data_IF_230786824680
#
_entry.id   IF_230786824680
#
_cell.length_a   1.000
_cell.length_b   1.000
_cell.length_c   1.000
_cell.angle_alpha   90.00
_cell.angle_beta   90.00
_cell.angle_gamma   90.00
#
_symmetry.space_group_name_H-M   'P 1'
#
loop_
_entity.id
_entity.type
_entity.pdbx_description
1 polymer ?
#
# COMPACT_ATOMS: atom_id res chain seq x y z
N UNK A 1 16.05 0.67 -2.50
CA UNK A 1 15.53 0.44 -4.04
C UNK A 1 16.49 0.19 -4.99
N UNK A 2 16.39 -0.37 -5.92
CA UNK A 2 17.41 -0.80 -6.83
C UNK A 2 16.99 -0.13 -8.19
N UNK A 3 17.67 0.31 -9.05
CA UNK A 3 17.68 0.53 -10.49
C UNK A 3 17.29 -0.82 -11.30
N UNK A 4 16.59 -1.09 -12.42
CA UNK A 4 15.43 -0.22 -12.82
C UNK A 4 13.55 -0.47 -12.27
N UNK A 5 14.24 -1.08 -10.74
CA UNK A 5 12.83 -1.60 -10.23
C UNK A 5 11.79 -0.61 -9.76
N UNK A 6 10.46 -1.12 -10.42
CA UNK A 6 9.25 0.15 -9.98
C UNK A 6 8.80 -0.32 -8.83
N UNK A 7 8.65 0.41 -7.64
CA UNK A 7 8.34 0.18 -6.44
C UNK A 7 6.81 0.48 -6.15
N UNK A 8 5.86 -0.34 -5.74
CA UNK A 8 4.18 0.09 -5.00
C UNK A 8 4.37 -0.23 -3.52
N UNK A 9 4.26 0.59 -2.80
CA UNK A 9 4.44 0.19 -1.45
C UNK A 9 2.70 0.54 -0.81
N UNK A 10 2.35 -0.41 -0.19
CA UNK A 10 0.75 -0.25 -0.07
C UNK A 10 0.69 -0.34 1.43
N UNK A 11 -0.06 0.75 2.16
CA UNK A 11 0.40 0.87 3.57
C UNK A 11 -0.99 0.98 3.96
N UNK A 12 -1.61 0.88 5.27
CA UNK A 12 -2.78 1.07 6.16
C UNK A 12 -2.56 2.27 7.13
N UNK A 13 -3.63 3.19 6.73
CA UNK A 13 -3.78 4.41 8.35
C UNK A 13 -4.16 3.98 9.17
N UNK A 14 -4.80 2.69 9.40
CA UNK A 14 -5.23 1.49 10.10
C UNK A 14 -4.39 0.58 10.85
N UNK A 15 -3.36 0.47 10.35
CA UNK A 15 -2.22 -0.18 11.15
C UNK A 15 -1.64 -0.58 12.19
N UNK A 16 -1.94 -1.46 13.65
CA UNK A 16 -1.97 -0.87 14.71
C UNK A 16 -0.34 -1.53 15.00
N UNK A 17 0.63 -2.05 14.16
CA UNK A 17 1.56 -2.70 14.45
C UNK A 17 2.69 -1.61 14.19
N UNK A 18 2.91 -1.22 12.52
CA UNK A 18 3.64 -0.44 11.81
C UNK A 18 3.01 0.77 12.48
N UNK A 19 3.90 1.37 13.44
CA UNK A 19 3.65 2.78 13.50
C UNK A 19 4.97 4.03 13.93
N UNK A 20 4.58 5.36 13.63
CA UNK A 20 3.63 6.16 12.31
C UNK A 20 3.73 5.49 11.25
N UNK A 21 2.14 5.68 10.40
CA UNK A 21 2.57 5.21 9.06
C UNK A 21 3.60 5.41 8.39
N UNK A 22 4.32 6.42 8.30
CA UNK A 22 4.90 6.68 7.30
C UNK A 22 6.26 5.92 7.70
N UNK A 23 6.73 5.63 9.14
CA UNK A 23 8.00 4.90 9.55
C UNK A 23 8.21 3.53 8.41
N UNK A 24 6.92 3.06 7.59
CA UNK A 24 7.40 1.95 6.72
C UNK A 24 7.31 2.11 4.95
N UNK A 25 7.06 4.11 4.99
CA UNK A 25 7.02 4.63 3.61
C UNK A 25 8.59 4.49 2.58
N UNK A 26 8.60 4.31 2.00
CA UNK A 26 9.74 4.47 0.80
C UNK A 26 10.04 5.40 0.39
N UNK A 27 11.43 5.97 0.70
CA UNK A 27 11.88 7.38 0.02
C UNK A 27 12.59 7.47 -1.36
N UNK A 28 12.19 6.95 -2.42
CA UNK A 28 13.54 6.87 -3.33
C UNK A 28 12.61 6.90 -4.71
N UNK A 29 13.41 7.37 -6.02
CA UNK A 29 12.96 7.12 -7.05
C UNK A 29 12.00 5.91 -7.46
N UNK A 30 11.22 6.36 -8.32
CA UNK A 30 10.35 4.97 -8.80
C UNK A 30 9.61 4.29 -7.97
N UNK A 31 8.97 4.93 -6.73
CA UNK A 31 8.63 4.76 -5.88
C UNK A 31 7.34 5.42 -5.48
N UNK A 32 6.35 4.34 -5.51
CA UNK A 32 4.86 4.72 -5.16
C UNK A 32 4.38 4.25 -3.99
N UNK A 33 4.07 5.27 -3.00
CA UNK A 33 3.61 4.77 -1.35
C UNK A 33 2.02 5.33 -1.17
N UNK A 34 1.03 4.01 -1.60
CA UNK A 34 -0.30 4.45 -1.44
C UNK A 34 -1.01 3.69 0.01
N UNK A 35 -1.91 4.78 0.61
CA UNK A 35 -2.43 4.14 1.66
C UNK A 35 -3.94 3.56 0.81
N UNK A 36 -4.30 2.70 1.24
CA UNK A 36 -5.60 1.76 1.07
C UNK A 36 -6.44 3.20 1.15
N UNK A 37 -6.46 3.57 2.14
CA UNK A 37 -8.33 4.56 2.82
C UNK A 37 -7.59 5.83 1.77
N UNK A 38 -6.91 6.02 1.17
CA UNK A 38 -6.47 7.16 0.11
C UNK A 38 -7.39 6.86 -1.04
N UNK A 39 -7.60 5.80 -1.17
CA UNK A 39 -8.28 4.85 -3.04
C UNK A 39 -9.66 4.14 -2.53
N UNK A 40 -9.85 3.56 -1.00
CA UNK A 40 -11.28 2.65 -0.70
C UNK A 40 -11.21 3.70 0.74
N UNK A 41 -11.86 4.34 0.82
CA UNK A 41 -11.84 5.66 2.15
C UNK A 41 -12.46 4.54 3.26
N UNK A 42 -13.57 3.67 3.00
CA UNK A 42 -14.49 3.05 3.81
C UNK A 42 -13.89 1.68 4.29
N UNK A 43 -12.72 1.09 3.69
CA UNK A 43 -11.61 -0.01 4.51
C UNK A 43 -11.22 0.49 5.48
N UNK A 44 -11.90 0.68 6.76
CA UNK A 44 -11.28 0.81 8.52
C UNK A 44 -11.08 -0.33 8.84
N UNK A 45 -11.42 -1.45 8.26
CA UNK A 45 -10.48 -2.61 9.32
C UNK A 45 -9.59 -3.44 8.28
N UNK A 46 -8.53 -2.39 7.71
CA UNK A 46 -7.65 -3.04 6.32
C UNK A 46 -6.40 -2.88 8.14
N UNK A 47 -6.56 -3.25 8.74
CA UNK A 47 -5.31 -3.98 9.93
C UNK A 47 -3.98 -4.72 9.45
N UNK A 48 -3.06 -4.24 10.29
CA UNK A 48 -1.83 -4.91 9.57
C UNK A 48 -2.19 -6.32 8.95
N UNK A 49 -2.77 -7.40 9.11
CA UNK A 49 -3.00 -8.31 8.86
C UNK A 49 -4.07 -8.70 7.65
N UNK A 50 -5.51 -7.90 8.05
CA UNK A 50 -6.11 -7.94 7.14
C UNK A 50 -5.86 -7.37 5.37
N UNK A 51 -4.44 -6.04 5.90
CA UNK A 51 -4.06 -5.31 4.39
C UNK A 51 -3.47 -6.66 3.96
N UNK A 52 -2.82 -6.90 4.06
CA UNK A 52 -1.90 -8.28 3.46
C UNK A 52 -2.12 -8.96 2.74
N UNK A 53 -3.69 -10.36 3.87
CA UNK A 53 -4.03 -11.21 3.59
C UNK A 53 -5.26 -11.54 3.55
N UNK A 54 -6.38 -10.56 3.01
CA UNK A 54 -8.01 -10.44 2.68
C UNK A 54 -8.28 -9.08 2.50
N UNK A 55 -7.71 -8.35 2.63
CA UNK A 55 -8.61 -6.72 2.11
C UNK A 55 -8.45 -6.85 0.39
N UNK A 56 -9.70 -6.48 -0.07
CA UNK A 56 -9.78 -6.79 -1.35
C UNK A 56 -9.18 -5.53 -2.36
N UNK A 57 -9.36 -4.47 -1.37
CA UNK A 57 -9.02 -3.11 -2.19
C UNK A 57 -6.80 -3.56 -2.24
N UNK A 58 -6.37 -3.40 -1.63
CA UNK A 58 -4.82 -4.03 -0.98
C UNK A 58 -5.16 -5.21 -2.09
N UNK A 59 -5.58 -6.14 -2.70
CA UNK A 59 -5.43 -6.74 -4.00
C UNK A 59 -5.36 -6.26 -5.24
N UNK A 60 -6.66 -5.46 -5.18
CA UNK A 60 -6.94 -4.44 -6.17
C UNK A 60 -5.33 -3.23 -6.48
N UNK A 61 -5.43 -2.87 -5.27
CA UNK A 61 -3.76 -2.42 -5.64
C UNK A 61 -2.84 -3.28 -6.29
N UNK A 62 -2.54 -4.01 -5.48
CA UNK A 62 -1.31 -4.88 -5.51
C UNK A 62 -1.48 -5.64 -7.74
N UNK A 63 -2.86 -5.87 -7.63
CA UNK A 63 -3.04 -6.03 -9.31
C UNK A 63 -2.96 -5.21 -10.28
N UNK A 64 -2.82 -3.82 -9.84
CA UNK A 64 -2.80 -2.44 -10.35
C UNK A 64 -1.19 -2.31 -10.57
N UNK A 65 -0.17 -2.72 -9.70
CA UNK A 65 0.84 -2.67 -9.75
C UNK A 65 2.08 -3.25 -10.48
N UNK A 66 0.87 -4.62 -10.51
CA UNK A 66 1.73 -5.82 -11.49
C UNK A 66 1.44 -5.36 -12.88
N UNK A 67 -0.17 -4.78 -13.10
CA UNK A 67 -0.57 -4.50 -14.43
C UNK A 67 -0.15 -3.39 -15.19
N UNK A 68 0.75 -2.09 -14.16
CA UNK A 68 0.92 -1.06 -14.89
C UNK A 68 0.19 0.05 -14.71
N UNK A 69 -1.11 -0.25 -14.16
CA UNK A 69 -2.09 0.65 -14.18
C UNK A 69 -1.74 1.48 -13.17
N UNK A 70 -2.84 2.61 -13.35
CA UNK A 70 -2.52 3.96 -12.69
C UNK A 70 -3.87 3.55 -11.22
N UNK A 71 -3.55 4.11 -10.37
CA UNK A 71 -4.80 4.21 -9.15
C UNK A 71 -5.14 5.25 -8.87
#
# INVERSE_FOLDING_TARGET
>A
TFPPIKYTNILSKFDELVRPLNSSEINAQCVKNISIQDICQLRIFAEHLAAGIYDYCGYILTMNALNSQSF
#
